data_IF_279474059555
#
_entry.id   IF_279474059555
#
_cell.length_a   1.000
_cell.length_b   1.000
_cell.length_c   1.000
_cell.angle_alpha   90.00
_cell.angle_beta   90.00
_cell.angle_gamma   90.00
#
_symmetry.space_group_name_H-M   'P 1'
#
loop_
_entity.id
_entity.type
_entity.pdbx_description
1 polymer ?
#
# COMPACT_ATOMS: atom_id res chain seq x y z
N UNK A 1 0.31 4.73 -3.58
CA UNK A 1 1.01 4.81 -5.03
C UNK A 1 -0.25 6.39 -5.63
N UNK A 2 0.37 6.82 -6.86
CA UNK A 2 -0.16 7.99 -7.38
C UNK A 2 -0.59 7.51 -9.16
N UNK A 3 -1.82 8.19 -9.63
CA UNK A 3 -1.77 7.59 -10.75
C UNK A 3 -0.93 8.81 -11.64
N UNK A 4 -0.78 8.17 -12.48
CA UNK A 4 0.33 9.05 -13.55
C UNK A 4 -0.69 9.47 -14.85
N UNK A 5 -1.81 9.00 -14.90
CA UNK A 5 -3.02 9.31 -16.00
C UNK A 5 -4.05 9.22 -15.93
N UNK A 6 -4.74 10.31 -15.76
CA UNK A 6 -6.57 10.05 -15.75
C UNK A 6 -6.91 9.03 -15.72
N UNK A 7 -7.46 8.43 -14.90
CA UNK A 7 -8.50 7.40 -15.16
C UNK A 7 -9.89 7.80 -15.14
N UNK A 8 -10.66 7.31 -16.65
CA UNK A 8 -11.66 7.90 -17.19
C UNK A 8 -12.93 7.01 -16.62
N UNK A 9 -14.23 7.54 -16.66
CA UNK A 9 -15.37 6.57 -16.72
C UNK A 9 -15.16 5.56 -18.15
N UNK A 10 -15.62 3.92 -17.55
CA UNK A 10 -15.11 3.27 -18.37
C UNK A 10 -14.35 2.42 -18.91
N UNK A 11 -12.62 3.14 -18.26
CA UNK A 11 -11.65 2.66 -18.64
C UNK A 11 -11.32 2.04 -17.59
N UNK A 12 -10.66 0.86 -17.62
CA UNK A 12 -10.26 -0.48 -16.50
C UNK A 12 -8.74 -0.23 -16.85
N UNK A 13 -7.40 0.67 -17.18
CA UNK A 13 -6.57 0.22 -17.37
C UNK A 13 -6.14 1.41 -16.37
N UNK A 14 -5.19 1.65 -15.27
CA UNK A 14 -4.83 2.23 -14.58
C UNK A 14 -3.21 2.38 -15.30
N UNK A 15 -2.88 3.64 -15.08
CA UNK A 15 -0.97 3.66 -15.43
C UNK A 15 -0.53 4.87 -13.83
N UNK A 16 0.19 4.28 -13.18
CA UNK A 16 0.54 4.53 -11.87
C UNK A 16 1.99 5.52 -11.92
N UNK A 17 2.85 6.45 -11.51
CA UNK A 17 3.58 7.15 -11.49
C UNK A 17 5.09 6.35 -10.91
N UNK A 18 4.53 4.61 -10.65
CA UNK A 18 5.86 4.08 -10.74
C UNK A 18 5.34 2.52 -10.56
N UNK A 19 6.36 2.02 -10.47
CA UNK A 19 6.29 0.18 -10.60
C UNK A 19 6.11 -0.47 -8.85
N UNK A 20 5.27 -1.67 -9.18
CA UNK A 20 4.51 -2.04 -7.67
C UNK A 20 4.48 -3.50 -7.68
N UNK A 21 4.54 -3.96 -6.98
CA UNK A 21 4.79 -5.82 -6.52
C UNK A 21 3.68 -6.14 -6.49
N UNK A 22 2.62 -5.84 -7.20
CA UNK A 22 1.17 -5.95 -6.93
C UNK A 22 0.72 -7.59 -7.78
N UNK A 23 -0.42 -8.43 -7.45
CA UNK A 23 -0.32 -9.28 -8.56
C UNK A 23 -2.12 -9.40 -8.98
N UNK A 24 -2.11 -10.39 -9.70
CA UNK A 24 -3.74 -10.72 -10.37
C UNK A 24 -4.18 -11.67 -8.93
N UNK A 25 -5.58 -10.74 -8.64
CA UNK A 25 -6.45 -11.40 -7.27
C UNK A 25 -6.11 -9.95 -6.54
N UNK A 26 -5.20 -9.32 -6.61
CA UNK A 26 -5.25 -8.37 -5.59
C UNK A 26 -6.27 -7.05 -5.51
N UNK A 27 -6.77 -6.71 -4.61
CA UNK A 27 -7.79 -5.98 -4.32
C UNK A 27 -6.83 -4.38 -3.74
N UNK A 28 -7.29 -3.53 -4.93
CA UNK A 28 -7.35 -2.31 -4.69
C UNK A 28 -8.34 -1.03 -4.32
N UNK A 29 -7.78 -0.05 -3.95
CA UNK A 29 -8.62 1.43 -3.88
C UNK A 29 -8.10 2.27 -4.66
N UNK A 30 -9.24 3.45 -5.53
CA UNK A 30 -8.52 4.46 -6.59
C UNK A 30 -9.59 5.71 -5.47
N UNK A 31 -8.74 6.39 -4.50
CA UNK A 31 -9.11 7.65 -3.72
C UNK A 31 -9.96 8.41 -5.29
N UNK A 32 -11.50 8.76 -4.27
CA UNK A 32 -11.97 10.27 -5.34
C UNK A 32 -10.77 11.32 -4.89
N UNK A 33 -10.92 11.83 -6.40
CA UNK A 33 -10.48 13.46 -6.65
C UNK A 33 -11.52 14.35 -6.83
N UNK A 34 -12.35 14.30 -6.49
CA UNK A 34 -13.84 15.60 -6.13
C UNK A 34 -14.22 15.41 -4.81
N UNK A 35 -14.91 16.11 -4.67
CA UNK A 35 -15.74 16.57 -2.90
C UNK A 35 -16.53 15.15 -2.39
N UNK A 36 -17.25 14.17 -3.54
CA UNK A 36 -17.55 13.34 -2.68
C UNK A 36 -17.01 12.06 -2.50
N UNK A 37 -17.14 11.95 -1.12
CA UNK A 37 -16.10 10.93 -0.96
C UNK A 37 -16.65 9.09 -1.26
N UNK A 38 -18.01 9.01 -1.64
CA UNK A 38 -18.69 8.15 -2.37
C UNK A 38 -17.46 7.85 -3.38
N UNK A 39 -17.33 8.72 -4.20
CA UNK A 39 -16.81 7.93 -5.51
C UNK A 39 -15.41 7.45 -5.45
N UNK A 40 -14.80 6.97 -4.11
CA UNK A 40 -13.71 6.13 -4.04
C UNK A 40 -14.40 4.76 -4.82
N UNK A 41 -13.61 4.23 -5.44
CA UNK A 41 -13.52 2.86 -6.09
C UNK A 41 -12.35 1.84 -5.86
N UNK A 42 -12.78 0.55 -5.87
CA UNK A 42 -12.34 -0.63 -5.15
C UNK A 42 -12.39 -1.47 -6.34
N UNK A 43 -11.13 -1.76 -6.84
CA UNK A 43 -10.84 -2.87 -8.24
C UNK A 43 -10.23 -4.15 -8.00
N UNK A 44 -10.50 -5.20 -8.78
CA UNK A 44 -9.58 -6.35 -8.71
C UNK A 44 -8.74 -6.66 -9.42
N UNK A 45 -7.14 -6.60 -9.15
CA UNK A 45 -5.94 -6.78 -10.30
C UNK A 45 -6.10 -8.01 -11.28
N UNK A 46 -6.56 -7.71 -12.66
CA UNK A 46 -6.18 -9.03 -13.53
C UNK A 46 -4.94 -9.05 -14.31
N UNK A 47 -4.59 -8.24 -13.99
CA UNK A 47 -2.43 -8.22 -14.84
C UNK A 47 -1.67 -6.76 -14.15
N UNK A 48 -0.32 -7.19 -14.39
CA UNK A 48 0.06 -5.90 -13.68
C UNK A 48 1.30 -6.27 -14.89
N UNK A 49 2.12 -4.72 -15.83
CA UNK A 49 2.62 -4.82 -16.71
C UNK A 49 3.65 -3.41 -16.61
N UNK A 50 4.61 -3.30 -15.65
CA UNK A 50 5.30 -2.37 -15.25
C UNK A 50 4.78 -1.73 -14.22
N UNK A 51 4.37 -0.41 -14.81
CA UNK A 51 3.74 1.04 -14.29
C UNK A 51 1.81 0.77 -14.54
N UNK A 52 1.43 -0.25 -15.36
CA UNK A 52 0.05 -0.71 -15.93
C UNK A 52 -0.45 -1.83 -15.39
N UNK A 53 -1.52 -1.13 -15.14
CA UNK A 53 -1.93 -2.39 -14.16
C UNK A 53 -3.42 -2.43 -14.76
N UNK A 54 -4.10 -4.18 -15.35
CA UNK A 54 -5.31 -3.84 -15.60
C UNK A 54 -6.12 -4.48 -14.91
N UNK A 55 -7.66 -4.06 -14.58
CA UNK A 55 -8.53 -3.99 -13.70
C UNK A 55 -10.03 -5.04 -13.77
N UNK A 56 -10.42 -5.74 -13.32
CA UNK A 56 -12.05 -6.34 -13.86
C UNK A 56 -12.77 -5.52 -14.19
N UNK A 57 -13.20 -4.37 -13.42
CA UNK A 57 -14.16 -3.84 -13.55
C UNK A 57 -13.95 -2.50 -14.03
N UNK A 58 -14.97 -1.77 -14.93
CA UNK A 58 -14.64 -0.24 -15.35
C UNK A 58 -14.53 0.74 -14.28
N UNK A 59 -13.57 1.88 -14.24
CA UNK A 59 -14.04 2.69 -13.69
C UNK A 59 -15.51 3.76 -14.04
N UNK A 60 -16.47 4.17 -12.39
CA UNK A 60 -17.48 4.86 -13.06
C UNK A 60 -17.45 6.19 -12.55
N UNK A 61 -15.84 6.70 -11.94
CA UNK A 61 -15.93 7.97 -11.89
C UNK A 61 -14.25 8.60 -12.35
N UNK A 62 -14.56 9.45 -12.58
CA UNK A 62 -12.82 10.31 -12.97
C UNK A 62 -12.39 10.20 -12.06
N UNK A 63 -11.04 9.60 -12.07
CA UNK A 63 -9.78 10.07 -10.81
C UNK A 63 -8.50 10.78 -11.68
N UNK A 64 -8.37 11.53 -11.50
CA UNK A 64 -7.56 12.44 -11.73
C UNK A 64 -6.06 11.56 -11.47
N UNK A 65 -5.20 11.95 -12.77
CA UNK A 65 -3.69 11.86 -12.61
C UNK A 65 -2.86 12.70 -13.25
N UNK A 66 -2.98 14.00 -13.43
CA UNK A 66 -2.45 15.09 -13.35
C UNK A 66 -1.86 16.02 -11.54
N UNK A 67 -0.65 16.53 -11.62
CA UNK A 67 -0.24 16.91 -10.64
C UNK A 67 -0.97 18.33 -11.00
N UNK A 68 -1.05 19.26 -9.84
CA UNK A 68 -1.64 20.26 -9.94
C UNK A 68 -0.69 21.47 -10.12
N UNK A 69 0.08 22.04 -11.10
CA UNK A 69 1.30 22.89 -11.53
C UNK A 69 1.34 24.23 -10.92
N UNK A 70 2.42 24.42 -10.06
CA UNK A 70 2.11 25.95 -8.88
C UNK A 70 3.05 27.05 -10.20
N UNK A 71 4.23 26.48 -11.10
CA UNK A 71 4.74 27.38 -11.84
C UNK A 71 4.24 27.57 -13.46
N UNK A 72 3.10 27.21 -13.68
CA UNK A 72 2.16 27.45 -15.39
C UNK A 72 2.29 28.48 -15.54
N UNK A 73 2.26 29.46 -14.92
CA UNK A 73 3.01 31.27 -15.21
C UNK A 73 3.90 32.00 -14.39
N UNK A 74 4.69 33.17 -14.95
CA UNK A 74 5.53 33.46 -14.07
C UNK A 74 4.67 34.37 -12.95
N UNK A 75 3.85 34.88 -12.55
CA UNK A 75 2.88 35.25 -11.88
C UNK A 75 2.78 34.27 -10.69
N UNK A 76 2.23 33.10 -10.79
CA UNK A 76 2.67 32.39 -9.97
C UNK A 76 3.71 31.76 -9.46
N UNK A 77 4.91 31.89 -10.17
CA UNK A 77 6.34 31.61 -9.91
C UNK A 77 6.80 32.06 -8.64
N UNK A 78 6.25 33.39 -8.56
CA UNK A 78 6.75 34.43 -8.04
C UNK A 78 6.42 34.36 -6.76
N UNK A 79 4.73 33.96 -6.79
CA UNK A 79 4.13 33.67 -5.39
C UNK A 79 4.91 32.73 -4.20
N UNK A 80 4.87 31.61 -4.93
CA UNK A 80 4.79 30.16 -4.13
C UNK A 80 6.76 30.57 -3.75
N UNK A 81 7.60 31.16 -4.83
CA UNK A 81 9.21 30.92 -4.24
C UNK A 81 9.09 31.86 -2.65
N UNK A 82 8.44 33.30 -3.31
CA UNK A 82 8.71 33.82 -1.56
C UNK A 82 8.16 33.34 -0.32
N UNK A 83 7.39 32.47 -0.37
CA UNK A 83 6.90 31.53 0.79
C UNK A 83 7.98 30.59 1.40
N UNK A 84 9.04 30.07 0.07
CA UNK A 84 9.88 29.52 0.34
C UNK A 84 9.41 27.98 0.94
N UNK A 85 8.49 27.77 0.12
CA UNK A 85 7.61 26.18 -0.09
C UNK A 85 8.35 24.88 -0.67
N UNK A 86 8.93 23.76 -0.17
CA UNK A 86 9.15 23.01 -1.20
C UNK A 86 8.40 22.11 -1.81
N UNK A 87 7.22 22.45 -2.55
CA UNK A 87 5.98 21.56 -3.19
C UNK A 87 6.25 21.07 -4.24
N UNK A 88 6.80 19.96 -4.27
CA UNK A 88 7.08 19.43 -5.80
C UNK A 88 5.78 18.04 -5.94
N UNK A 89 5.88 17.87 -7.11
CA UNK A 89 5.24 16.31 -7.65
C UNK A 89 6.54 16.03 -9.12
N UNK A 90 6.71 14.90 -8.97
CA UNK A 90 7.78 14.71 -10.12
C UNK A 90 8.71 15.20 -10.83
N UNK A 91 9.39 16.37 -9.36
CA UNK A 91 10.43 16.86 -9.48
C UNK A 91 9.86 17.92 -9.64
N UNK A 92 8.93 19.02 -10.23
CA UNK A 92 8.70 19.97 -10.33
C UNK A 92 7.85 21.24 -9.61
N UNK A 93 7.60 21.79 -9.18
CA UNK A 93 7.08 22.91 -8.48
C UNK A 93 5.33 22.56 -8.89
N UNK A 94 5.07 21.90 -7.81
CA UNK A 94 3.64 21.43 -8.60
C UNK A 94 2.61 20.81 -6.98
N UNK A 95 1.25 20.80 -6.56
CA UNK A 95 0.54 20.55 -5.80
C UNK A 95 0.22 19.03 -6.08
N UNK A 96 0.34 17.75 -5.18
CA UNK A 96 -0.24 16.75 -5.26
C UNK A 96 -1.83 16.14 -5.25
N UNK A 97 -2.21 16.59 -6.59
CA UNK A 97 -3.78 16.62 -6.38
C UNK A 97 -4.25 14.73 -7.21
N UNK A 98 -3.41 14.12 -7.52
CA UNK A 98 -3.65 12.89 -8.25
C UNK A 98 -4.59 11.71 -7.22
N UNK A 99 -5.38 11.36 -8.13
CA UNK A 99 -5.62 9.90 -7.04
C UNK A 99 -4.44 9.28 -6.59
N UNK A 100 -4.74 8.80 -4.86
CA UNK A 100 -4.08 7.96 -4.71
C UNK A 100 -4.50 6.58 -4.77
N UNK A 101 -3.50 5.45 -5.04
CA UNK A 101 -3.69 4.14 -5.40
C UNK A 101 -3.36 3.17 -4.57
N UNK A 102 -4.07 2.68 -3.43
CA UNK A 102 -3.82 2.07 -2.62
C UNK A 102 -4.11 0.21 -2.23
N UNK A 103 -3.31 -0.99 -1.73
CA UNK A 103 -3.47 -2.10 -1.86
C UNK A 103 -4.47 -2.58 -0.88
N UNK A 104 -5.62 -2.95 -1.08
CA UNK A 104 -6.47 -4.05 -0.13
C UNK A 104 -6.26 -5.06 0.22
N UNK A 105 -4.53 -4.90 1.45
CA UNK A 105 -4.08 -6.18 1.75
C UNK A 105 -5.20 -7.01 2.57
N UNK A 106 -5.23 -8.50 2.29
CA UNK A 106 -6.16 -9.62 3.21
C UNK A 106 -4.89 -10.03 3.89
N UNK A 107 -5.49 -9.81 5.08
CA UNK A 107 -4.45 -10.58 6.10
C UNK A 107 -3.30 -9.61 6.73
N UNK A 108 -3.61 -8.52 7.41
CA UNK A 108 -2.56 -8.56 8.93
C UNK A 108 -2.25 -9.85 9.46
N UNK A 109 -1.14 -10.54 9.20
CA UNK A 109 -0.29 -11.58 10.27
C UNK A 109 0.47 -10.92 11.36
N UNK A 110 0.27 -10.62 12.63
CA UNK A 110 0.73 -10.39 13.60
C UNK A 110 1.69 -11.70 13.52
N UNK A 111 3.18 -11.86 13.42
CA UNK A 111 3.70 -12.73 13.51
C UNK A 111 4.73 -12.49 14.70
N UNK A 112 4.50 -12.67 16.09
CA UNK A 112 5.50 -12.91 16.82
C UNK A 112 6.52 -13.43 17.28
N UNK A 113 7.45 -12.91 16.37
CA UNK A 113 9.20 -13.30 16.87
C UNK A 113 9.49 -13.36 18.26
N UNK A 114 9.09 -14.51 19.07
CA UNK A 114 9.85 -14.65 20.74
C UNK A 114 10.80 -14.61 20.46
N UNK A 115 12.00 -13.66 20.50
CA UNK A 115 13.42 -14.13 20.47
C UNK A 115 13.31 -13.65 22.39
N UNK A 116 13.77 -14.25 22.83
CA UNK A 116 13.92 -14.66 23.89
C UNK A 116 15.34 -13.75 24.69
N UNK A 117 15.00 -12.47 25.01
CA UNK A 117 15.23 -11.97 25.77
C UNK A 117 14.37 -10.90 27.21
N UNK A 118 14.10 -11.19 27.87
CA UNK A 118 13.02 -11.06 29.05
C UNK A 118 13.12 -9.27 29.48
N UNK A 119 11.90 -8.93 28.76
CA UNK A 119 11.31 -7.70 29.08
C UNK A 119 9.89 -7.85 30.16
N UNK A 120 10.02 -7.52 31.52
CA UNK A 120 8.96 -8.14 32.58
C UNK A 120 7.81 -7.41 32.35
N UNK A 121 7.01 -7.09 31.50
CA UNK A 121 5.78 -6.88 31.37
C UNK A 121 5.12 -7.40 32.85
N UNK A 122 4.93 -6.50 33.89
CA UNK A 122 3.63 -7.51 35.10
C UNK A 122 2.42 -6.86 34.49
N UNK A 123 1.71 -8.46 33.80
CA UNK A 123 0.78 -8.51 33.40
C UNK A 123 0.21 -9.92 34.46
N UNK A 124 -1.22 -9.47 35.15
CA UNK A 124 -1.19 -9.90 36.06
C UNK A 124 -2.09 -11.89 36.02
N UNK A 125 -1.66 -12.97 36.71
CA UNK A 125 -2.17 -14.42 35.92
C UNK A 125 -3.48 -14.77 36.74
N UNK A 126 -4.72 -14.37 36.02
CA UNK A 126 -5.22 -15.56 36.43
C UNK A 126 -6.04 -15.81 35.09
N UNK A 127 -6.33 -16.97 34.52
CA UNK A 127 -6.99 -17.57 33.44
C UNK A 127 -6.26 -18.01 32.86
N UNK A 128 -5.69 -18.93 32.87
CA UNK A 128 -5.28 -20.18 31.44
C UNK A 128 -5.10 -21.58 32.28
N UNK A 129 -5.95 -23.07 31.62
CA UNK A 129 -5.95 -24.10 32.62
C UNK A 129 -4.94 -24.54 31.13
N UNK A 130 -3.60 -25.42 32.26
CA UNK A 130 -2.80 -26.31 31.30
C UNK A 130 -3.20 -27.51 30.55
N UNK A 131 -2.77 -28.17 29.92
CA UNK A 131 -3.42 -29.61 29.11
C UNK A 131 -2.29 -30.18 29.69
N UNK A 132 -1.92 -31.55 30.22
CA UNK A 132 -1.60 -32.53 30.47
C UNK A 132 -1.07 -33.40 29.36
N UNK A 133 0.18 -33.48 28.80
CA UNK A 133 0.61 -34.66 28.46
C UNK A 133 1.98 -34.95 27.92
N UNK A 134 2.04 -36.15 28.42
CA UNK A 134 3.55 -36.24 28.22
C UNK A 134 4.20 -37.06 27.71
N UNK A 135 5.23 -36.74 26.91
CA UNK A 135 5.79 -37.82 26.10
C UNK A 135 7.54 -37.72 25.99
N UNK A 136 7.89 -39.33 26.44
CA UNK A 136 9.39 -38.99 26.34
C UNK A 136 10.85 -39.88 25.49
N UNK A 137 11.57 -39.18 25.98
CA UNK A 137 13.07 -39.67 25.73
C UNK A 137 13.57 -39.71 24.08
N UNK A 138 14.93 -39.26 23.75
CA UNK A 138 15.50 -39.43 22.97
C UNK A 138 16.89 -40.65 23.14
N UNK A 139 17.02 -41.29 23.03
CA UNK A 139 18.22 -42.24 22.94
C UNK A 139 19.64 -41.23 21.85
N UNK A 140 20.79 -41.39 22.74
CA UNK A 140 22.07 -41.11 21.39
C UNK A 140 22.43 -42.76 21.55
N UNK A 141 22.65 -42.98 20.04
CA UNK A 141 23.22 -44.30 19.74
C UNK A 141 24.96 -44.20 19.12
N UNK A 142 25.83 -44.09 19.58
CA UNK A 142 26.80 -44.40 18.42
C UNK A 142 27.62 -44.88 17.95
N UNK A 143 27.60 -44.76 16.77
CA UNK A 143 28.14 -45.93 15.53
C UNK A 143 29.58 -45.38 15.70
N UNK A 144 30.42 -46.84 15.90
CA UNK A 144 31.56 -46.84 15.32
C UNK A 144 31.93 -47.87 14.24
N UNK A 145 33.10 -48.27 13.96
CA UNK A 145 33.82 -49.20 12.72
C UNK A 145 32.98 -49.19 11.67
N UNK A 146 34.08 -49.42 10.18
CA UNK A 146 35.50 -49.78 10.52
C UNK A 146 36.59 -48.43 9.35
#
# INVERSE_FOLDING_TARGET
>A
MRLAKTLKPGENTLTLNRTVDWAAGDQIVVTTTDYLPGHSEQFTITGVSGQTITVAETAVYRHNGEPYLLADTESRKKGYQRLGLDITADGRPAAETRAAVALLSRSIRIVRVASNWALRFHLNRSCFPRPKNRVRNIRIISAVMS
#
